data_IF_577377683442
#
_entry.id   IF_577377683442
#
_cell.length_a   1.000
_cell.length_b   1.000
_cell.length_c   1.000
_cell.angle_alpha   90.00
_cell.angle_beta   90.00
_cell.angle_gamma   90.00
#
_symmetry.space_group_name_H-M   'P 1'
#
loop_
_entity.id
_entity.type
_entity.pdbx_description
1 polymer ?
#
# COMPACT_ATOMS: atom_id res chain seq x y z
N UNK A 1 4.55 19.86 -18.67
CA UNK A 1 4.50 19.87 -20.26
C UNK A 1 5.11 19.04 -20.93
N UNK A 2 4.60 17.96 -21.59
CA UNK A 2 4.85 17.04 -22.91
C UNK A 2 4.25 17.27 -23.75
N UNK A 3 5.34 16.92 -25.05
CA UNK A 3 5.32 17.88 -26.14
C UNK A 3 4.41 16.37 -27.24
N UNK A 4 3.87 16.97 -28.06
CA UNK A 4 2.61 16.08 -28.48
C UNK A 4 3.18 15.62 -30.04
N UNK A 5 4.12 15.20 -30.34
CA UNK A 5 4.72 15.71 -31.57
C UNK A 5 5.63 14.45 -32.02
N UNK A 6 5.58 13.07 -32.02
CA UNK A 6 5.91 11.88 -32.39
C UNK A 6 4.80 10.97 -32.90
N UNK A 7 3.83 11.03 -33.01
CA UNK A 7 3.02 10.04 -34.24
C UNK A 7 3.62 9.76 -35.71
N UNK A 8 4.74 9.15 -35.88
CA UNK A 8 4.74 9.05 -37.27
C UNK A 8 4.03 7.70 -38.23
N UNK A 9 3.10 9.17 -38.97
CA UNK A 9 3.03 8.28 -40.51
C UNK A 9 3.14 6.36 -40.88
N UNK A 10 1.82 5.93 -40.83
CA UNK A 10 1.24 5.33 -41.90
C UNK A 10 0.81 5.86 -42.64
N UNK A 11 1.27 5.00 -44.36
CA UNK A 11 0.46 4.91 -45.77
C UNK A 11 -0.34 4.36 -45.64
N UNK A 12 -1.57 5.67 -45.21
CA UNK A 12 -2.67 4.58 -46.11
C UNK A 12 -3.50 4.85 -47.89
N UNK A 13 -3.47 3.65 -48.67
CA UNK A 13 -4.09 4.26 -49.83
C UNK A 13 -5.51 3.81 -50.09
N UNK A 14 -6.10 4.86 -49.58
CA UNK A 14 -7.87 4.88 -50.07
C UNK A 14 -7.81 5.51 -51.58
N UNK A 15 -8.09 4.72 -52.65
CA UNK A 15 -8.78 5.49 -53.94
C UNK A 15 -9.72 6.23 -53.74
N UNK A 16 -9.70 7.22 -54.17
CA UNK A 16 -11.25 8.17 -54.43
C UNK A 16 -12.51 7.73 -55.61
N UNK A 17 -13.63 8.20 -54.74
CA UNK A 17 -14.83 8.04 -55.79
C UNK A 17 -14.85 10.22 -54.96
N UNK A 18 -15.24 9.93 -56.74
CA UNK A 18 -16.07 11.73 -56.78
C UNK A 18 -17.51 11.34 -56.38
N UNK A 19 -18.30 12.14 -55.27
CA UNK A 19 -19.76 12.16 -55.54
C UNK A 19 -20.20 13.55 -55.84
N UNK A 20 -21.20 13.74 -57.12
CA UNK A 20 -21.44 14.68 -57.57
C UNK A 20 -22.68 15.39 -56.57
N UNK A 21 -22.44 16.67 -56.46
CA UNK A 21 -23.84 16.85 -55.32
C UNK A 21 -24.96 17.20 -56.28
N UNK A 22 -26.39 17.17 -56.11
CA UNK A 22 -27.60 17.56 -56.68
C UNK A 22 -28.47 18.11 -55.84
N UNK A 23 -29.18 19.24 -56.30
CA UNK A 23 -29.91 20.20 -55.00
C UNK A 23 -31.20 19.76 -55.31
N UNK A 24 -31.99 20.44 -54.35
CA UNK A 24 -33.13 20.65 -53.88
C UNK A 24 -34.65 20.24 -54.12
N UNK A 25 -35.14 20.78 -52.72
CA UNK A 25 -37.06 20.44 -52.83
C UNK A 25 -37.35 19.05 -52.59
N UNK A 26 -38.40 19.50 -51.26
CA UNK A 26 -39.19 18.14 -50.59
C UNK A 26 -39.95 17.37 -51.81
N UNK A 27 -39.42 16.44 -50.91
CA UNK A 27 -41.15 15.12 -51.48
C UNK A 27 -40.67 13.82 -50.71
N UNK A 28 -41.46 13.38 -49.78
CA UNK A 28 -41.63 12.02 -49.02
C UNK A 28 -41.06 11.00 -50.04
N UNK A 29 -40.39 10.12 -50.25
CA UNK A 29 -40.00 8.77 -50.76
C UNK A 29 -39.29 7.97 -49.89
N UNK A 30 -39.88 6.52 -49.69
CA UNK A 30 -39.42 5.69 -48.85
C UNK A 30 -37.94 5.21 -49.67
N UNK A 31 -37.26 4.62 -49.06
CA UNK A 31 -35.77 4.11 -49.50
C UNK A 31 -35.62 3.34 -48.41
N UNK A 32 -35.53 1.83 -49.08
CA UNK A 32 -34.73 0.62 -48.52
C UNK A 32 -33.22 0.90 -48.56
N UNK A 33 -32.62 1.14 -47.63
CA UNK A 33 -31.23 0.87 -47.32
C UNK A 33 -30.66 -0.28 -47.52
N UNK A 34 -29.93 -0.90 -48.82
CA UNK A 34 -28.99 -2.68 -48.30
C UNK A 34 -27.64 -2.29 -47.71
N UNK A 35 -27.65 -2.39 -46.55
CA UNK A 35 -26.43 -2.61 -45.48
C UNK A 35 -25.52 -3.61 -46.13
N UNK A 36 -24.38 -3.29 -47.22
CA UNK A 36 -23.61 -3.96 -47.10
C UNK A 36 -22.45 -4.24 -46.16
N UNK A 37 -22.39 -5.31 -45.74
CA UNK A 37 -21.82 -5.68 -44.28
C UNK A 37 -19.95 -5.32 -44.88
N UNK A 38 -19.52 -4.47 -44.65
CA UNK A 38 -17.50 -4.75 -44.93
C UNK A 38 -17.10 -5.67 -43.85
N UNK A 39 -17.12 -6.66 -44.14
CA UNK A 39 -16.32 -7.27 -42.90
C UNK A 39 -14.79 -7.51 -42.95
N UNK A 40 -13.79 -6.34 -42.70
CA UNK A 40 -12.83 -5.97 -42.80
C UNK A 40 -11.98 -7.59 -41.69
N UNK A 41 -11.48 -8.39 -42.46
CA UNK A 41 -10.72 -9.28 -42.03
C UNK A 41 -9.36 -8.82 -40.93
N UNK A 42 -9.42 -8.63 -39.84
CA UNK A 42 -8.18 -7.82 -39.05
C UNK A 42 -7.06 -9.53 -38.79
N UNK A 43 -5.49 -9.13 -39.42
CA UNK A 43 -5.39 -10.31 -39.12
C UNK A 43 -4.62 -10.32 -37.69
N UNK A 44 -4.94 -10.82 -36.35
CA UNK A 44 -4.34 -11.02 -34.88
C UNK A 44 -3.21 -11.05 -35.18
N UNK A 45 -2.43 -9.79 -34.39
CA UNK A 45 -1.11 -9.55 -34.10
C UNK A 45 -0.49 -11.05 -33.47
N UNK A 46 0.49 -11.51 -33.23
CA UNK A 46 1.10 -12.63 -32.93
C UNK A 46 1.55 -12.36 -31.46
N UNK A 47 1.09 -12.95 -30.61
CA UNK A 47 1.32 -12.56 -29.11
C UNK A 47 3.03 -12.31 -28.39
N UNK A 48 2.91 -10.92 -28.79
CA UNK A 48 4.59 -10.72 -28.28
C UNK A 48 4.62 -11.01 -26.98
N UNK A 49 5.69 -11.83 -26.55
CA UNK A 49 6.48 -12.02 -25.44
C UNK A 49 6.21 -10.70 -24.25
N UNK A 50 5.63 -11.25 -23.36
CA UNK A 50 5.77 -10.16 -22.53
C UNK A 50 6.85 -9.96 -21.69
N UNK A 51 7.60 -8.74 -21.86
CA UNK A 51 9.15 -8.90 -21.07
C UNK A 51 8.55 -9.31 -19.30
N UNK A 52 8.77 -10.39 -18.60
CA UNK A 52 8.88 -10.20 -17.32
C UNK A 52 9.40 -9.00 -17.09
N UNK A 53 8.66 -8.42 -16.40
CA UNK A 53 8.76 -6.92 -15.09
C UNK A 53 9.22 -7.39 -14.15
N UNK A 54 10.97 -8.00 -13.71
CA UNK A 54 10.81 -7.76 -12.33
C UNK A 54 10.46 -6.81 -11.50
N UNK A 55 9.80 -7.25 -10.86
CA UNK A 55 9.36 -6.35 -9.62
C UNK A 55 10.13 -5.51 -9.68
N UNK A 56 10.57 -4.45 -8.86
CA UNK A 56 11.59 -3.72 -8.00
C UNK A 56 10.74 -3.14 -6.91
N UNK A 57 10.35 -3.88 -6.06
CA UNK A 57 9.01 -3.79 -5.01
C UNK A 57 10.08 -4.14 -3.66
N UNK A 58 11.43 -4.10 -3.52
CA UNK A 58 12.14 -3.91 -2.36
C UNK A 58 13.07 -3.34 -2.63
N UNK A 59 13.35 -2.38 -1.66
CA UNK A 59 14.85 -2.04 -1.60
C UNK A 59 16.27 -3.33 -1.67
N UNK A 60 17.36 -3.33 -2.55
CA UNK A 60 18.09 -4.57 -2.24
C UNK A 60 18.89 -3.87 -1.09
N UNK A 61 18.73 -4.46 0.41
CA UNK A 61 18.93 -4.30 1.24
C UNK A 61 20.36 -4.85 1.45
N UNK A 62 21.60 -5.03 1.60
CA UNK A 62 22.54 -5.45 1.84
C UNK A 62 22.61 -6.36 2.92
N UNK A 63 23.26 -7.06 3.33
CA UNK A 63 23.83 -7.53 4.48
C UNK A 63 24.33 -6.72 5.57
N UNK A 64 24.84 -5.76 5.43
CA UNK A 64 25.50 -4.50 6.29
C UNK A 64 24.42 -4.02 6.94
N UNK A 65 23.30 -3.78 6.03
CA UNK A 65 22.03 -2.23 6.19
C UNK A 65 21.42 -3.03 7.04
N UNK A 66 20.94 -4.73 6.87
CA UNK A 66 20.26 -5.34 7.83
C UNK A 66 21.01 -5.57 9.65
N UNK A 67 22.01 -6.03 9.06
CA UNK A 67 22.68 -5.59 11.06
C UNK A 67 23.45 -4.30 11.18
N UNK A 68 22.93 -3.17 10.44
CA UNK A 68 22.89 -1.52 11.22
C UNK A 68 21.33 -1.43 11.49
N UNK A 69 20.77 -1.57 10.86
CA UNK A 69 19.31 -1.57 11.28
C UNK A 69 19.14 -2.35 12.75
N UNK A 70 19.26 -3.61 12.57
CA UNK A 70 18.95 -4.46 14.63
C UNK A 70 19.63 -4.15 15.15
N UNK A 71 20.92 -3.57 15.50
CA UNK A 71 21.66 -3.04 16.36
C UNK A 71 21.59 -1.55 16.94
N UNK A 72 21.03 -0.90 15.72
CA UNK A 72 21.18 0.73 16.01
C UNK A 72 19.90 1.41 15.97
N UNK A 73 18.73 0.81 15.58
CA UNK A 73 17.94 1.48 15.39
C UNK A 73 16.09 0.82 15.96
N UNK A 74 16.44 -0.63 15.87
CA UNK A 74 15.21 -1.38 17.00
C UNK A 74 14.82 -1.01 18.05
N UNK A 75 13.77 -0.37 18.07
CA UNK A 75 13.06 0.12 19.49
C UNK A 75 13.36 1.00 19.24
N UNK A 76 13.89 2.16 18.57
CA UNK A 76 14.24 3.39 18.30
C UNK A 76 12.87 4.17 17.55
N UNK A 77 12.81 5.20 18.28
CA UNK A 77 11.74 5.86 17.67
C UNK A 77 11.72 7.44 18.22
N UNK A 78 12.46 8.14 17.16
CA UNK A 78 12.37 10.03 17.52
C UNK A 78 13.74 9.88 18.38
N UNK A 79 14.35 9.05 18.62
CA UNK A 79 16.01 8.54 19.28
C UNK A 79 15.41 8.66 20.60
N UNK A 80 14.14 7.74 21.01
CA UNK A 80 14.20 7.18 22.36
C UNK A 80 13.81 5.90 22.22
N UNK A 81 14.68 4.98 22.97
CA UNK A 81 14.47 3.41 23.00
C UNK A 81 13.39 2.95 24.17
N UNK A 82 12.86 2.17 23.58
CA UNK A 82 11.38 1.68 24.37
C UNK A 82 12.02 -0.04 24.10
N UNK A 83 11.83 -0.98 24.85
CA UNK A 83 11.86 -2.52 25.21
C UNK A 83 10.51 -3.18 24.54
N UNK A 84 9.34 -2.60 25.35
CA UNK A 84 8.29 -2.95 24.68
C UNK A 84 7.83 -3.28 22.90
N UNK A 85 8.88 -2.16 22.55
CA UNK A 85 8.71 -2.11 20.80
C UNK A 85 9.60 -2.83 20.49
N UNK A 86 10.40 -3.11 21.37
CA UNK A 86 11.53 -4.33 20.32
C UNK A 86 11.01 -5.62 20.56
N UNK A 87 10.02 -6.00 21.64
CA UNK A 87 9.37 -6.92 21.42
C UNK A 87 8.21 -7.19 20.56
N UNK A 88 7.34 -5.79 20.22
CA UNK A 88 6.69 -5.57 18.77
C UNK A 88 7.24 -6.24 17.69
N UNK A 89 8.24 -5.25 17.48
CA UNK A 89 9.17 -5.43 16.00
C UNK A 89 9.84 -6.83 16.14
N UNK A 90 10.19 -7.71 16.91
CA UNK A 90 10.59 -9.08 16.95
C UNK A 90 9.64 -9.85 16.54
N UNK A 91 8.54 -9.86 17.66
CA UNK A 91 7.19 -10.84 17.47
C UNK A 91 6.79 -10.11 15.45
N UNK A 92 6.98 -8.99 15.46
CA UNK A 92 6.61 -9.06 13.79
C UNK A 92 7.24 -9.52 12.41
N UNK A 93 8.37 -9.16 13.04
CA UNK A 93 9.08 -9.88 11.68
C UNK A 93 9.36 -11.72 11.70
N UNK A 94 9.45 -12.13 12.75
CA UNK A 94 9.48 -13.50 12.68
C UNK A 94 8.32 -13.83 12.34
N UNK A 95 7.26 -13.30 12.98
CA UNK A 95 5.66 -13.70 12.40
C UNK A 95 5.73 -13.31 10.99
N UNK A 96 6.13 -12.76 10.24
CA UNK A 96 5.88 -12.48 8.95
C UNK A 96 7.04 -13.50 8.18
N UNK A 97 8.26 -13.18 8.61
CA UNK A 97 8.89 -14.82 7.72
C UNK A 97 8.37 -16.21 8.06
N UNK A 98 8.30 -16.43 9.39
CA UNK A 98 8.20 -17.77 9.33
C UNK A 98 6.68 -18.11 8.67
N UNK A 99 5.77 -17.40 8.33
CA UNK A 99 4.37 -17.57 8.01
C UNK A 99 3.99 -16.85 5.83
N UNK A 100 5.40 -16.61 5.86
CA UNK A 100 5.37 -15.96 4.59
C UNK A 100 4.80 -14.89 3.93
N UNK A 101 4.52 -14.07 4.87
CA UNK A 101 3.17 -12.81 5.09
C UNK A 101 4.23 -11.86 4.54
N UNK A 102 2.90 -10.93 3.23
CA UNK A 102 3.53 -10.36 2.49
C UNK A 102 2.96 -8.89 2.84
N UNK A 103 1.55 -8.98 3.46
CA UNK A 103 0.61 -8.32 4.15
C UNK A 103 0.65 -7.76 5.16
N UNK A 104 2.14 -7.29 5.95
CA UNK A 104 1.97 -7.06 7.13
C UNK A 104 1.24 -6.28 8.13
N UNK A 105 0.61 -5.27 7.34
CA UNK A 105 -0.65 -4.44 7.77
C UNK A 105 -2.10 -5.46 7.76
N UNK A 106 -1.54 -6.68 8.19
CA UNK A 106 -2.92 -7.48 8.37
C UNK A 106 -2.26 -8.12 9.93
N UNK A 107 -1.24 -8.00 10.40
CA UNK A 107 -0.27 -8.54 11.45
C UNK A 107 -0.68 -7.18 12.45
N UNK A 108 -1.11 -7.62 13.69
CA UNK A 108 -1.14 -6.77 15.09
C UNK A 108 -0.34 -6.09 15.49
N UNK A 109 1.16 -6.82 15.67
CA UNK A 109 2.06 -6.96 15.87
C UNK A 109 3.07 -5.86 15.17
N UNK A 110 2.86 -5.90 13.47
CA UNK A 110 3.08 -5.11 13.24
C UNK A 110 2.91 -4.07 12.67
N UNK A 111 1.70 -3.85 12.96
CA UNK A 111 0.76 -2.53 13.32
C UNK A 111 1.45 -1.88 14.22
N UNK A 112 1.02 -2.50 15.38
CA UNK A 112 1.67 -1.62 16.74
C UNK A 112 2.66 -1.52 16.76
N UNK A 113 4.05 -2.05 15.93
CA UNK A 113 5.72 -2.07 15.77
C UNK A 113 5.85 -0.96 14.94
N UNK A 114 5.06 -0.26 14.00
CA UNK A 114 5.33 1.07 12.90
C UNK A 114 5.21 1.96 13.86
N UNK A 115 3.99 2.15 14.39
CA UNK A 115 4.20 3.13 15.20
C UNK A 115 4.89 3.26 16.72
N UNK A 116 6.05 2.92 17.24
CA UNK A 116 6.91 2.73 18.13
C UNK A 116 8.30 2.66 17.17
N UNK A 117 8.57 1.85 16.15
CA UNK A 117 9.93 1.84 15.54
C UNK A 117 9.53 2.89 14.19
N UNK A 118 8.89 3.02 13.85
CA UNK A 118 8.55 3.58 12.25
C UNK A 118 8.47 2.81 11.09
N UNK A 119 7.62 3.07 10.29
CA UNK A 119 7.30 2.41 9.23
C UNK A 119 8.19 1.82 8.29
N UNK A 120 9.15 3.03 7.74
CA UNK A 120 10.23 2.52 7.02
C UNK A 120 11.28 1.28 7.63
N UNK A 121 11.65 1.59 8.72
CA UNK A 121 13.13 0.87 9.65
C UNK A 121 11.82 -0.52 9.86
N UNK A 122 10.52 -0.52 10.20
CA UNK A 122 10.33 -1.83 10.19
C UNK A 122 9.86 -2.62 8.98
N UNK A 123 9.56 -1.83 8.06
CA UNK A 123 9.59 -2.89 6.78
C UNK A 123 10.76 -3.18 6.54
N UNK A 124 11.65 -3.04 5.97
CA UNK A 124 13.39 -3.07 6.25
C UNK A 124 13.58 -4.08 7.28
N UNK A 125 13.39 -3.73 8.36
CA UNK A 125 13.71 -5.49 9.02
C UNK A 125 13.14 -6.41 8.50
N UNK A 126 11.53 -6.47 8.86
CA UNK A 126 11.11 -7.65 7.70
C UNK A 126 11.70 -8.15 6.32
N UNK A 127 11.97 -7.34 5.65
CA UNK A 127 12.54 -7.78 4.67
C UNK A 127 14.02 -8.39 4.69
N UNK A 128 14.64 -7.84 5.94
CA UNK A 128 15.59 -8.42 6.10
C UNK A 128 15.79 -9.60 6.93
N UNK A 129 14.62 -9.77 8.00
CA UNK A 129 14.47 -11.48 8.51
C UNK A 129 14.29 -12.24 7.19
N UNK A 130 13.34 -11.90 6.93
CA UNK A 130 12.70 -12.92 5.67
C UNK A 130 13.95 -13.46 4.54
N UNK A 131 14.87 -12.47 4.09
CA UNK A 131 16.14 -13.04 3.38
C UNK A 131 17.06 -13.71 3.90
N UNK A 132 17.04 -13.35 5.68
CA UNK A 132 17.84 -14.31 6.23
C UNK A 132 17.50 -15.59 6.99
N UNK A 133 15.92 -16.02 6.52
CA UNK A 133 15.40 -17.21 6.90
C UNK A 133 15.25 -17.97 5.53
N UNK A 134 15.39 -17.70 4.46
CA UNK A 134 15.61 -17.90 2.78
C UNK A 134 13.82 -17.70 2.71
N UNK A 135 13.14 -16.78 3.17
CA UNK A 135 11.59 -16.99 3.08
C UNK A 135 11.80 -17.22 1.29
N UNK A 136 10.35 -17.57 0.37
CA UNK A 136 10.80 -17.50 -0.77
C UNK A 136 9.60 -15.94 -0.78
N UNK A 137 9.02 -15.69 -0.05
CA UNK A 137 8.51 -14.18 -0.55
C UNK A 137 9.43 -13.20 -0.21
N UNK A 138 9.07 -11.44 -0.01
CA UNK A 138 9.51 -10.62 0.52
C UNK A 138 8.66 -9.41 0.37
N UNK A 139 8.17 -9.07 2.01
CA UNK A 139 7.69 -7.90 1.53
C UNK A 139 7.97 -6.85 0.74
N UNK A 140 7.17 -6.04 0.41
CA UNK A 140 7.04 -4.84 -0.75
C UNK A 140 7.38 -3.57 0.38
N UNK A 141 7.75 -1.89 -0.53
CA UNK A 141 8.14 -0.80 0.08
C UNK A 141 7.15 -0.84 0.53
N UNK A 142 7.21 0.17 1.70
CA UNK A 142 6.05 0.44 2.41
C UNK A 142 4.09 1.05 1.55
N UNK A 143 4.69 1.80 0.45
CA UNK A 143 4.00 2.12 -0.76
C UNK A 143 3.03 1.13 -1.52
N UNK A 144 3.51 -0.08 -1.40
CA UNK A 144 2.70 -0.87 -1.98
C UNK A 144 2.72 -2.22 -1.41
N UNK A 145 2.32 -2.38 -0.38
CA UNK A 145 1.89 -3.27 0.57
C UNK A 145 0.31 -2.84 0.69
N UNK A 146 -0.29 -3.90 0.80
CA UNK A 146 -1.96 -3.95 0.49
C UNK A 146 -2.07 -3.29 1.84
N UNK A 147 -3.29 -2.62 2.13
CA UNK A 147 -3.68 -1.31 2.83
C UNK A 147 -4.25 -2.23 4.05
N UNK A 148 -3.93 -1.63 5.09
CA UNK A 148 -4.66 -2.43 6.71
C UNK A 148 -5.72 -2.78 6.02
N UNK A 149 -5.18 -4.14 7.08
CA UNK A 149 -6.76 -5.15 7.26
C UNK A 149 -7.66 -4.72 7.91
N UNK A 150 -8.89 -4.60 7.07
CA UNK A 150 -10.02 -3.86 8.26
C UNK A 150 -10.63 -4.71 9.07
N UNK A 151 -10.36 -5.76 9.37
CA UNK A 151 -10.90 -6.11 10.35
C UNK A 151 -9.96 -6.16 11.88
N UNK A 152 -8.82 -5.85 11.26
CA UNK A 152 -7.82 -5.04 12.53
C UNK A 152 -8.02 -4.19 12.71
N UNK A 153 -8.32 -2.81 11.44
CA UNK A 153 -8.56 -1.40 12.12
C UNK A 153 -10.06 -1.99 13.37
N UNK A 154 -11.07 -2.70 12.97
CA UNK A 154 -12.04 -2.66 13.47
C UNK A 154 -11.86 -3.52 15.01
N UNK A 155 -10.92 -4.23 14.86
CA UNK A 155 -10.06 -4.66 16.21
C UNK A 155 -9.68 -3.47 17.35
N UNK A 156 -9.38 -2.52 16.83
CA UNK A 156 -8.81 -1.20 17.45
C UNK A 156 -10.42 -0.53 17.90
N UNK A 157 -11.28 0.10 16.99
CA UNK A 157 -12.08 0.62 17.25
C UNK A 157 -13.55 0.00 17.79
N UNK A 158 -13.51 -1.03 17.49
CA UNK A 158 -14.42 -2.06 17.70
C UNK A 158 -15.78 -1.80 16.88
N UNK A 159 -16.50 -2.65 16.84
CA UNK A 159 -18.01 -2.38 16.74
C UNK A 159 -18.57 -0.85 15.35
N UNK A 160 -17.99 -0.43 15.55
CA UNK A 160 -18.45 1.05 15.33
C UNK A 160 -17.36 1.18 13.63
N UNK A 161 -16.63 0.39 13.84
CA UNK A 161 -15.85 0.27 12.12
C UNK A 161 -16.89 0.16 11.08
N UNK A 162 -17.93 -1.11 11.44
CA UNK A 162 -18.63 -1.10 10.71
C UNK A 162 -20.08 -0.31 10.52
N UNK A 163 -20.48 0.86 11.07
CA UNK A 163 -21.27 1.96 10.58
C UNK A 163 -21.00 2.96 9.59
N UNK A 164 -22.09 3.60 8.45
CA UNK A 164 -21.47 4.40 7.57
C UNK A 164 -20.88 5.49 8.37
N UNK A 165 -19.77 5.61 7.42
CA UNK A 165 -18.96 6.41 7.86
C UNK A 165 -17.57 6.02 8.82
N UNK A 166 -17.71 5.02 9.74
CA UNK A 166 -16.73 4.48 10.87
C UNK A 166 -16.65 5.12 11.71
N UNK A 167 -16.06 4.64 12.62
CA UNK A 167 -15.24 5.41 14.18
C UNK A 167 -14.02 5.76 13.78
N UNK A 168 -13.49 6.89 13.76
CA UNK A 168 -11.61 6.89 14.19
C UNK A 168 -11.16 6.44 15.31
N UNK A 169 -9.98 5.59 15.12
CA UNK A 169 -9.03 5.56 16.40
C UNK A 169 -8.82 6.80 17.17
N UNK A 170 -9.60 6.85 18.83
CA UNK A 170 -9.10 7.58 19.73
C UNK A 170 -7.95 7.35 20.40
N UNK A 171 -7.02 7.73 21.32
CA UNK A 171 -5.82 8.08 22.08
C UNK A 171 -6.14 6.97 22.53
N UNK A 172 -7.23 6.61 23.38
CA UNK A 172 -7.74 4.89 24.37
C UNK A 172 -7.72 4.05 22.96
N UNK A 173 -8.38 3.85 22.26
CA UNK A 173 -8.15 2.75 21.29
C UNK A 173 -6.89 2.13 20.65
N UNK A 174 -5.77 3.26 20.97
CA UNK A 174 -4.62 3.11 20.53
C UNK A 174 -3.50 2.63 21.40
N UNK A 175 -3.85 3.00 22.76
CA UNK A 175 -3.59 2.51 24.11
C UNK A 175 -3.93 1.57 24.24
N UNK A 176 -5.05 0.81 24.18
CA UNK A 176 -5.84 -0.21 24.37
C UNK A 176 -5.32 -1.54 23.52
N UNK A 177 -4.79 -0.69 21.84
CA UNK A 177 -4.73 -2.05 21.34
C UNK A 177 -2.61 -2.12 21.28
N UNK A 178 -2.15 -1.17 21.67
CA UNK A 178 -0.87 -1.32 21.83
C UNK A 178 -0.70 -2.63 23.22
N UNK A 179 -1.02 -2.30 24.02
CA UNK A 179 -1.09 -2.74 25.42
C UNK A 179 -1.90 -4.74 25.11
N UNK A 180 -2.83 -4.36 24.14
CA UNK A 180 -3.70 -5.76 23.91
C UNK A 180 -2.99 -6.43 23.31
N UNK A 181 -1.77 -6.02 21.94
CA UNK A 181 -0.95 -6.34 21.17
C UNK A 181 0.26 -6.93 21.67
N UNK A 182 0.78 -6.35 22.85
CA UNK A 182 1.91 -6.82 23.88
C UNK A 182 1.23 -7.95 24.74
N UNK A 183 0.30 -8.06 25.15
CA UNK A 183 0.04 -9.58 25.89
C UNK A 183 -0.45 -10.47 25.10
N UNK A 184 -0.93 -9.98 23.80
CA UNK A 184 -1.43 -11.09 23.14
C UNK A 184 0.13 -12.14 22.12
N UNK A 185 1.48 -11.12 22.47
CA UNK A 185 2.82 -12.08 22.06
C UNK A 185 3.61 -12.40 23.49
N UNK A 186 2.48 -12.15 24.34
CA UNK A 186 2.63 -13.05 25.85
C UNK A 186 4.43 -12.60 26.31
N UNK A 187 4.36 -10.57 25.88
CA UNK A 187 5.46 -10.19 26.88
C UNK A 187 4.91 -9.60 28.17
N UNK A 188 5.65 -9.25 29.41
CA UNK A 188 6.13 -8.83 30.53
C UNK A 188 6.72 -7.41 30.42
N UNK A 189 7.37 -7.40 29.37
CA UNK A 189 7.65 -5.97 28.96
C UNK A 189 6.21 -5.07 28.59
N UNK A 190 6.35 -3.96 29.26
CA UNK A 190 5.03 -2.87 28.98
C UNK A 190 5.71 -1.56 28.63
N UNK A 191 5.61 -0.44 28.08
CA UNK A 191 5.67 0.85 27.91
C UNK A 191 5.02 1.74 29.00
N UNK A 192 5.57 2.81 29.41
CA UNK A 192 4.89 3.75 30.25
C UNK A 192 4.24 4.38 29.64
N UNK A 193 2.76 4.54 29.47
CA UNK A 193 1.58 5.03 29.06
C UNK A 193 2.20 6.29 28.53
N UNK A 194 2.84 6.84 28.93
CA UNK A 194 2.44 8.81 28.65
C UNK A 194 3.93 8.73 27.35
N UNK A 195 4.51 7.34 27.54
CA UNK A 195 5.44 7.13 26.43
C UNK A 195 4.75 6.88 25.12
N UNK A 196 3.72 5.96 25.18
CA UNK A 196 3.16 5.28 24.39
C UNK A 196 2.10 6.71 23.52
N UNK A 197 1.86 8.08 24.66
CA UNK A 197 1.24 9.06 23.81
C UNK A 197 2.15 9.81 23.59
N UNK A 198 3.11 10.05 24.10
CA UNK A 198 3.96 11.06 23.46
C UNK A 198 5.16 11.10 22.69
N UNK A 199 5.57 9.63 22.57
CA UNK A 199 6.54 9.39 21.35
C UNK A 199 5.63 8.43 20.45
N UNK A 200 4.47 8.09 20.53
CA UNK A 200 4.52 6.93 19.64
C UNK A 200 2.79 8.30 19.07
N UNK A 201 1.76 7.74 19.65
CA UNK A 201 0.68 8.51 18.96
C UNK A 201 0.38 10.13 18.82
N UNK A 202 0.86 10.75 19.45
CA UNK A 202 1.34 12.06 19.15
C UNK A 202 1.80 12.40 17.75
N UNK A 203 2.94 11.49 17.31
CA UNK A 203 3.44 11.91 15.85
C UNK A 203 2.80 11.21 14.90
N UNK A 204 1.34 10.27 15.39
CA UNK A 204 0.88 10.03 14.15
C UNK A 204 -0.20 10.99 14.11
N UNK A 205 -0.58 11.65 15.04
CA UNK A 205 -2.20 12.47 14.99
C UNK A 205 -1.50 14.14 14.26
N UNK A 206 0.15 14.24 14.75
CA UNK A 206 1.07 15.16 14.34
C UNK A 206 0.78 15.14 12.77
N UNK A 207 0.94 13.56 12.38
CA UNK A 207 1.38 13.87 10.83
C UNK A 207 -0.05 13.82 9.93
N UNK A 208 -0.86 13.27 10.54
CA UNK A 208 -2.66 12.87 10.01
C UNK A 208 -3.25 14.22 10.07
N UNK A 209 -2.63 15.45 10.72
CA UNK A 209 -3.21 16.42 10.87
C UNK A 209 -5.12 16.35 11.18
N UNK A 210 -5.38 15.19 11.60
CA UNK A 210 -6.99 15.15 12.05
C UNK A 210 -7.42 15.58 13.65
N UNK A 211 -6.34 16.32 14.37
CA UNK A 211 -6.59 16.55 15.42
C UNK A 211 -6.89 15.44 16.60
N UNK A 212 -7.37 14.90 17.53
CA UNK A 212 -7.49 14.16 18.46
C UNK A 212 -7.64 12.60 18.34
N UNK A 213 -8.27 12.29 16.69
CA UNK A 213 -8.72 10.99 16.33
C UNK A 213 -8.02 10.78 14.81
N UNK A 214 -8.07 9.55 14.40
CA UNK A 214 -7.34 9.23 13.48
C UNK A 214 -8.01 8.48 12.73
N UNK A 215 -9.01 8.68 11.76
CA UNK A 215 -10.23 7.67 10.41
C UNK A 215 -9.03 6.98 9.94
N UNK A 216 -9.61 5.88 9.38
CA UNK A 216 -9.33 4.39 9.12
C UNK A 216 -8.07 5.09 7.50
N UNK A 217 -8.85 6.25 6.53
CA UNK A 217 -7.54 6.48 5.56
C UNK A 217 -6.74 7.17 5.94
N UNK A 218 -6.73 7.89 6.79
CA UNK A 218 -5.27 8.80 7.42
C UNK A 218 -4.42 7.69 8.21
N UNK A 219 -4.73 6.71 8.51
CA UNK A 219 -4.14 5.85 9.08
C UNK A 219 -3.18 4.82 8.69
N UNK A 220 -3.89 4.47 7.96
CA UNK A 220 -3.57 3.94 6.28
C UNK A 220 -2.56 4.34 5.28
N UNK A 221 -2.90 5.76 5.24
CA UNK A 221 -1.66 6.55 4.25
C UNK A 221 -0.68 6.88 5.59
N UNK A 222 -0.84 6.58 6.73
CA UNK A 222 0.33 6.84 7.69
C UNK A 222 0.95 5.74 7.35
N UNK A 223 0.61 4.72 7.50
CA UNK A 223 1.58 3.22 7.50
C UNK A 223 2.39 3.35 5.64
N UNK A 224 1.91 4.30 4.90
CA UNK A 224 2.59 3.52 3.55
C UNK A 224 3.52 4.67 3.31
N UNK A 225 2.96 6.19 4.07
CA UNK A 225 3.52 7.18 3.35
C UNK A 225 4.36 8.30 4.52
N UNK A 226 4.16 7.69 5.48
CA UNK A 226 4.52 8.67 7.12
C UNK A 226 6.37 8.98 6.81
N UNK A 227 7.05 7.77 6.37
CA UNK A 227 8.29 8.05 5.87
C UNK A 227 8.54 7.72 8.01
N UNK A 228 8.33 7.40 8.57
CA UNK A 228 8.11 7.48 9.98
C UNK A 228 9.20 7.29 10.82
N UNK A 229 10.06 8.07 11.27
CA UNK A 229 11.13 7.23 12.41
C UNK A 229 12.16 8.57 12.71
#
# INVERSE_FOLDING_TARGET
>A
MINVNDLASFPQVCSNYTMKAASSSSIVALFSVTLASLTCVFAAPSPIPVPVVEQPSSRDLTPGDCVSLFKFTRGVYHGTQDDSCVNLVENCRFTAADNNITEIWGVASCVAAATCQGVTPLVEMVQCTQTEVGSSVTVSDAPEIVSLDYNLYASIVGECAWQEGGCPITQQNYIDFVYGTLSAIATDVYPDVNNVITNWWDFITAWTATGETVPYLNFNDWLHYSNSQ
#
